data_IF_864036613589
#
_entry.id   IF_864036613589
#
_cell.length_a   1.000
_cell.length_b   1.000
_cell.length_c   1.000
_cell.angle_alpha   90.00
_cell.angle_beta   90.00
_cell.angle_gamma   90.00
#
_symmetry.space_group_name_H-M   'P 1'
#
loop_
_entity.id
_entity.type
_entity.pdbx_description
1 polymer ?
#
# COMPACT_ATOMS: atom_id res chain seq x y z
N UNK A 1 3.39 -8.48 -27.26
CA UNK A 1 3.36 -7.54 -26.78
C UNK A 1 4.44 -7.41 -25.37
N UNK A 2 4.85 -6.73 -24.86
CA UNK A 2 5.64 -5.99 -23.99
C UNK A 2 4.83 -5.84 -22.35
N UNK A 3 4.95 -7.07 -21.69
CA UNK A 3 3.97 -7.16 -20.41
C UNK A 3 4.62 -6.24 -19.69
N UNK A 4 3.98 -5.58 -18.00
CA UNK A 4 4.75 -5.07 -17.40
C UNK A 4 5.59 -6.24 -16.00
N UNK A 5 6.50 -6.12 -16.07
CA UNK A 5 7.63 -6.94 -15.62
C UNK A 5 6.93 -7.40 -13.95
N UNK A 6 5.99 -6.20 -13.30
CA UNK A 6 5.25 -7.31 -12.05
C UNK A 6 4.17 -7.93 -12.52
N UNK A 7 3.58 -7.91 -13.82
CA UNK A 7 2.85 -8.98 -14.67
C UNK A 7 3.58 -10.56 -14.65
N UNK A 8 5.35 -10.03 -15.20
CA UNK A 8 5.67 -11.29 -15.54
C UNK A 8 6.14 -11.40 -14.07
N UNK A 9 6.58 -11.35 -13.48
CA UNK A 9 7.41 -12.01 -11.89
C UNK A 9 5.73 -12.85 -11.39
N UNK A 10 4.55 -12.65 -11.84
CA UNK A 10 3.34 -12.95 -10.95
C UNK A 10 2.48 -13.83 -12.43
N UNK A 11 2.85 -13.91 -13.53
CA UNK A 11 2.54 -15.32 -14.46
C UNK A 11 2.68 -16.59 -13.90
N UNK A 12 3.34 -16.95 -12.98
CA UNK A 12 3.31 -18.52 -12.66
C UNK A 12 2.92 -18.57 -11.15
N UNK A 13 2.57 -17.28 -10.55
CA UNK A 13 1.45 -17.66 -9.47
C UNK A 13 -0.01 -18.00 -9.06
N UNK A 14 -0.36 -18.98 -8.26
CA UNK A 14 -1.78 -19.21 -8.17
C UNK A 14 -2.64 -18.96 -7.13
N UNK A 15 -1.74 -18.22 -5.75
CA UNK A 15 -2.21 -17.91 -4.67
C UNK A 15 -1.40 -16.84 -4.22
N UNK A 16 -2.00 -15.64 -4.63
CA UNK A 16 -1.24 -14.39 -4.62
C UNK A 16 -1.80 -13.40 -3.14
N UNK A 17 -1.30 -13.28 -2.62
CA UNK A 17 -1.94 -11.99 -1.16
C UNK A 17 -1.61 -10.44 -1.85
N UNK A 18 -2.63 -9.60 -2.04
CA UNK A 18 -2.27 -8.50 -2.31
C UNK A 18 -2.72 -7.69 -0.91
N UNK A 19 -1.73 -6.69 -0.92
CA UNK A 19 -2.42 -5.95 0.88
C UNK A 19 -1.52 -5.02 0.41
N UNK A 20 -2.32 -3.79 1.26
CA UNK A 20 -2.12 -2.57 1.57
C UNK A 20 -0.85 -2.23 2.85
N UNK A 21 0.04 -1.48 2.66
CA UNK A 21 1.12 -1.39 3.55
C UNK A 21 1.12 -0.58 4.87
N UNK A 22 0.70 0.74 4.53
CA UNK A 22 0.40 2.01 5.00
C UNK A 22 -0.44 1.93 5.79
N UNK A 23 -1.40 0.96 6.01
CA UNK A 23 -3.21 1.64 6.28
C UNK A 23 -4.06 1.94 5.65
N UNK A 24 -4.70 2.32 6.71
CA UNK A 24 -6.39 2.85 6.26
C UNK A 24 -7.11 2.35 4.19
N UNK A 25 -6.54 3.14 3.05
CA UNK A 25 -7.08 2.64 2.53
C UNK A 25 -6.37 2.02 1.47
N UNK A 26 -4.68 1.62 1.67
CA UNK A 26 -3.89 1.37 0.59
C UNK A 26 -4.27 0.15 -0.15
N UNK A 27 -4.77 -0.83 0.86
CA UNK A 27 -5.75 -2.43 -0.04
C UNK A 27 -6.08 -1.89 -1.32
N UNK A 28 -6.71 -0.66 -1.70
CA UNK A 28 -7.38 -0.15 -2.96
C UNK A 28 -6.15 0.23 -3.99
N UNK A 29 -4.97 0.80 -3.74
CA UNK A 29 -4.00 1.15 -4.43
C UNK A 29 -3.44 -0.33 -5.12
N UNK A 30 -3.69 -1.53 -4.28
CA UNK A 30 -3.64 -2.60 -4.94
C UNK A 30 -4.13 -3.73 -6.07
N UNK A 31 -5.75 -3.23 -6.23
CA UNK A 31 -6.79 -3.39 -6.64
C UNK A 31 -6.49 -3.76 -8.44
N UNK A 32 -6.04 -2.63 -8.80
CA UNK A 32 -5.66 -2.89 -10.03
C UNK A 32 -4.98 -4.17 -10.47
N UNK A 33 -4.10 -4.59 -9.98
CA UNK A 33 -3.19 -5.72 -10.38
C UNK A 33 -4.28 -7.05 -9.35
N UNK A 34 -4.77 -6.45 -8.44
CA UNK A 34 -5.74 -8.19 -7.96
C UNK A 34 -7.01 -8.40 -8.94
N UNK A 35 -7.57 -7.40 -9.56
CA UNK A 35 -8.71 -7.38 -10.48
C UNK A 35 -7.85 -7.79 -11.78
N UNK A 36 -6.83 -7.68 -12.32
CA UNK A 36 -5.82 -8.23 -13.62
C UNK A 36 -5.73 -9.44 -13.48
N UNK A 37 -5.53 -9.89 -12.27
CA UNK A 37 -4.45 -11.67 -11.74
C UNK A 37 -5.65 -12.42 -11.75
N UNK A 38 -6.89 -11.83 -10.97
CA UNK A 38 -8.39 -12.87 -10.70
C UNK A 38 -8.96 -12.76 -12.00
N UNK A 39 -8.97 -11.85 -13.12
CA UNK A 39 -9.39 -11.88 -14.56
C UNK A 39 -8.90 -13.09 -15.28
N UNK A 40 -7.43 -13.78 -15.17
CA UNK A 40 -6.48 -14.56 -15.44
C UNK A 40 -6.53 -16.01 -14.16
N UNK A 41 -7.50 -15.78 -13.74
CA UNK A 41 -8.27 -17.29 -13.35
C UNK A 41 -6.91 -17.39 -11.19
N UNK A 42 -5.86 -16.19 -11.38
CA UNK A 42 -5.31 -16.35 -10.24
C UNK A 42 -6.74 -16.42 -9.26
N UNK A 43 -6.07 -17.27 -7.86
CA UNK A 43 -6.40 -17.25 -6.39
C UNK A 43 -5.84 -15.61 -5.75
N UNK A 44 -7.00 -14.51 -5.68
CA UNK A 44 -6.24 -13.95 -5.19
C UNK A 44 -6.73 -13.49 -3.75
N UNK A 45 -6.19 -13.46 -2.48
CA UNK A 45 -6.19 -12.78 -1.17
C UNK A 45 -6.07 -11.05 -1.14
N UNK A 46 -7.08 -10.91 -0.45
CA UNK A 46 -6.67 -9.30 -0.45
C UNK A 46 -6.65 -9.04 1.24
N UNK A 47 -5.28 -8.34 1.75
CA UNK A 47 -5.29 -8.05 3.17
C UNK A 47 -5.24 -5.92 3.17
N UNK A 48 -5.00 -5.64 4.27
CA UNK A 48 -4.64 -4.59 5.03
C UNK A 48 -4.16 -4.43 5.93
N UNK A 49 -3.15 -3.40 6.57
CA UNK A 49 -2.62 -3.05 7.69
C UNK A 49 -3.86 -2.34 8.20
N UNK A 50 -4.92 -2.37 9.08
CA UNK A 50 -6.14 -2.11 9.42
C UNK A 50 -5.89 -1.00 10.59
N UNK A 51 -6.89 0.49 10.13
CA UNK A 51 -7.25 1.25 10.96
C UNK A 51 -7.89 1.20 11.27
N UNK A 52 -9.47 0.57 11.03
CA UNK A 52 -10.54 -0.03 11.70
C UNK A 52 -10.46 -0.38 13.19
N UNK A 53 -10.69 0.54 14.35
CA UNK A 53 -10.82 -0.03 15.41
C UNK A 53 -11.78 -2.02 15.07
N UNK A 54 -10.78 -2.72 15.10
CA UNK A 54 -11.32 -4.13 15.09
C UNK A 54 -12.16 -4.54 16.00
N UNK A 55 -12.22 -3.87 17.51
CA UNK A 55 -12.89 -4.29 18.83
C UNK A 55 -14.58 -3.21 18.76
N UNK A 56 -14.49 -3.13 17.71
CA UNK A 56 -15.65 -2.06 17.45
C UNK A 56 -16.46 -2.80 15.89
N UNK A 57 -15.65 -4.01 15.93
CA UNK A 57 -16.40 -4.97 14.37
C UNK A 57 -17.07 -5.52 14.79
N UNK A 58 -17.53 -6.94 14.04
CA UNK A 58 -17.80 -8.33 14.11
C UNK A 58 -16.86 -9.22 13.15
N UNK A 59 -15.69 -8.19 13.12
CA UNK A 59 -14.80 -9.48 12.17
C UNK A 59 -14.30 -10.53 12.76
N UNK A 60 -14.57 -11.39 12.39
CA UNK A 60 -13.82 -13.12 12.92
C UNK A 60 -12.53 -13.01 12.77
N UNK A 61 -11.88 -12.93 14.26
CA UNK A 61 -10.32 -13.32 14.86
C UNK A 61 -10.21 -14.99 13.69
N UNK A 62 -9.40 -14.98 12.79
CA UNK A 62 -9.15 -15.89 12.35
C UNK A 62 -7.59 -16.32 12.96
N UNK A 63 -6.73 -15.23 13.23
CA UNK A 63 -5.44 -15.57 13.83
C UNK A 63 -5.10 -14.43 14.40
N UNK A 64 -3.24 -14.72 15.43
CA UNK A 64 -3.20 -13.32 16.17
C UNK A 64 -2.89 -12.41 15.54
N UNK A 65 -4.12 -11.20 15.54
CA UNK A 65 -3.78 -9.74 15.04
C UNK A 65 -4.30 -10.13 13.56
N UNK A 66 -4.97 -11.09 13.05
CA UNK A 66 -5.55 -11.42 11.84
C UNK A 66 -7.35 -11.79 12.12
N UNK A 67 -7.80 -11.05 11.18
CA UNK A 67 -8.98 -10.82 11.15
C UNK A 67 -9.71 -11.39 9.47
N UNK A 68 -10.71 -11.73 9.60
CA UNK A 68 -11.66 -11.74 8.18
C UNK A 68 -12.59 -11.13 8.45
N UNK A 69 -12.84 -10.40 7.22
CA UNK A 69 -13.89 -9.27 6.98
C UNK A 69 -14.53 -9.87 5.67
N UNK A 70 -15.87 -9.94 5.24
CA UNK A 70 -16.79 -10.18 3.85
C UNK A 70 -17.85 -8.85 4.25
N UNK A 71 -18.62 -8.84 3.11
CA UNK A 71 -19.36 -8.11 3.35
C UNK A 71 -20.90 -7.90 4.17
N UNK A 72 -21.09 -8.75 4.73
CA UNK A 72 -21.67 -8.92 5.66
C UNK A 72 -21.07 -8.74 7.48
N UNK A 73 -20.04 -8.60 7.35
CA UNK A 73 -19.61 -7.89 8.71
C UNK A 73 -20.01 -6.94 9.08
N UNK A 74 -20.38 -6.96 10.69
CA UNK A 74 -20.62 -5.51 11.28
C UNK A 74 -20.04 -4.69 11.38
N UNK A 75 -20.43 -3.63 11.73
CA UNK A 75 -19.02 -2.58 12.18
C UNK A 75 -19.73 -0.92 11.56
N UNK A 76 -18.94 -0.08 12.19
CA UNK A 76 -19.58 0.86 11.98
C UNK A 76 -18.74 2.43 11.65
N UNK A 77 -18.68 3.28 11.07
CA UNK A 77 -17.77 4.24 10.80
C UNK A 77 -16.25 4.23 9.78
N UNK A 78 -15.10 4.40 10.49
CA UNK A 78 -13.92 4.22 9.67
C UNK A 78 -13.94 2.55 9.03
N UNK A 79 -14.31 2.18 8.14
CA UNK A 79 -13.94 0.51 7.76
C UNK A 79 -13.88 0.23 6.22
N UNK A 80 -12.77 0.66 5.56
CA UNK A 80 -13.04 0.92 3.93
C UNK A 80 -13.04 -0.77 3.41
N UNK A 81 -11.75 -1.60 4.30
CA UNK A 81 -11.91 -3.15 4.06
C UNK A 81 -13.70 -3.58 3.63
N UNK A 82 -14.50 -3.34 4.88
CA UNK A 82 -15.59 -3.83 4.66
C UNK A 82 -16.44 -3.31 3.26
N UNK A 83 -16.12 -1.82 3.00
CA UNK A 83 -16.80 -0.93 2.13
C UNK A 83 -16.29 -1.77 0.23
N UNK A 84 -14.71 -2.50 0.91
CA UNK A 84 -14.73 -3.14 -0.08
C UNK A 84 -15.30 -4.55 -0.56
N UNK A 85 -14.99 -4.98 0.73
CA UNK A 85 -15.57 -6.58 0.54
C UNK A 85 -17.31 -6.15 -0.21
N UNK A 86 -17.93 -5.53 0.39
CA UNK A 86 -19.40 -5.25 -0.27
C UNK A 86 -19.30 -4.94 -1.96
N UNK A 87 -18.18 -3.94 -1.93
CA UNK A 87 -18.10 -3.52 -3.50
C UNK A 87 -17.89 -4.74 -4.08
N UNK A 88 -16.65 -5.80 -3.94
CA UNK A 88 -16.56 -7.45 -4.05
C UNK A 88 -17.79 -8.09 -5.03
N UNK A 89 -18.86 -8.26 -3.70
CA UNK A 89 -19.36 -9.15 -3.79
C UNK A 89 -20.61 -8.63 -4.96
N UNK A 90 -20.56 -7.07 -4.76
CA UNK A 90 -21.96 -6.80 -5.53
C UNK A 90 -21.43 -6.64 -7.45
N UNK A 91 -20.45 -7.14 -7.41
CA UNK A 91 -18.90 -7.06 -8.85
C UNK A 91 -19.05 -8.60 -9.10
N UNK A 92 -19.79 -9.48 -8.15
CA UNK A 92 -19.12 -11.23 -8.61
C UNK A 92 -17.81 -11.54 -8.14
N UNK A 93 -16.77 -10.92 -7.62
CA UNK A 93 -15.66 -10.97 -6.90
C UNK A 93 -15.27 -11.81 -5.54
N UNK A 94 -14.96 -12.55 -5.31
CA UNK A 94 -15.06 -12.94 -3.37
C UNK A 94 -14.36 -12.22 -2.90
N UNK A 95 -15.63 -11.96 -2.06
CA UNK A 95 -15.62 -10.70 -0.87
C UNK A 95 -15.01 -10.67 -0.01
N UNK A 96 -14.11 -11.65 0.46
CA UNK A 96 -13.02 -12.12 1.27
C UNK A 96 -11.96 -10.41 1.46
N UNK A 97 -11.77 -10.01 2.93
CA UNK A 97 -10.61 -9.10 3.11
C UNK A 97 -10.23 -9.31 4.70
N UNK A 98 -8.28 -9.68 4.32
CA UNK A 98 -7.94 -9.95 5.77
C UNK A 98 -7.64 -8.78 6.46
N UNK A 99 -7.51 -8.49 7.44
CA UNK A 99 -7.31 -7.37 8.29
C UNK A 99 -6.12 -7.86 9.26
N UNK A 100 -4.78 -6.94 8.96
CA UNK A 100 -3.68 -7.19 9.99
C UNK A 100 -3.91 -5.92 10.61
N UNK A 101 -3.98 -6.07 12.18
CA UNK A 101 -4.15 -4.99 13.33
C UNK A 101 -2.88 -4.73 13.58
N UNK A 102 -2.87 -3.34 13.26
CA UNK A 102 -1.57 -2.39 13.75
C UNK A 102 -0.62 -2.66 15.28
N UNK A 103 0.12 -2.99 15.13
CA UNK A 103 1.34 -3.59 16.20
C UNK A 103 2.57 -3.22 16.31
N UNK A 104 3.52 -4.14 16.89
CA UNK A 104 4.88 -3.76 16.39
C UNK A 104 5.45 -4.62 15.28
N UNK A 105 6.42 -4.62 15.48
CA UNK A 105 6.93 -5.32 13.84
C UNK A 105 7.34 -7.01 13.99
N UNK A 106 7.27 -7.91 15.41
CA UNK A 106 6.82 -8.79 15.55
C UNK A 106 5.78 -9.66 15.75
N UNK A 107 4.36 -8.26 16.03
CA UNK A 107 3.13 -8.94 15.83
C UNK A 107 2.28 -9.05 14.40
N UNK A 108 3.09 -7.87 13.80
CA UNK A 108 2.81 -7.84 12.04
C UNK A 108 3.35 -9.03 11.35
N UNK A 109 4.77 -9.22 11.50
CA UNK A 109 5.42 -10.59 10.96
C UNK A 109 4.74 -11.40 11.39
N UNK A 110 4.13 -11.84 12.33
CA UNK A 110 3.47 -13.22 12.69
C UNK A 110 1.76 -13.25 12.20
N UNK A 111 1.59 -12.58 12.43
CA UNK A 111 0.39 -12.14 11.26
C UNK A 111 0.34 -12.27 9.37
N UNK A 112 1.92 -11.99 9.32
CA UNK A 112 1.99 -12.21 7.96
C UNK A 112 2.36 -13.63 7.99
N UNK A 113 3.36 -14.21 8.52
CA UNK A 113 3.27 -15.96 8.55
C UNK A 113 2.49 -16.61 8.60
N UNK A 114 1.51 -16.17 9.42
CA UNK A 114 -0.18 -16.87 9.70
C UNK A 114 -0.86 -16.91 7.86
N UNK A 115 -0.88 -15.56 7.62
CA UNK A 115 -1.42 -15.80 5.98
C UNK A 115 -0.73 -16.25 4.75
N UNK A 116 0.43 -16.60 4.95
CA UNK A 116 1.39 -17.52 4.41
C UNK A 116 0.80 -18.68 4.55
N UNK A 117 0.74 -19.17 6.06
CA UNK A 117 1.00 -20.72 6.08
C UNK A 117 -0.80 -20.92 5.69
N UNK A 118 -2.17 -20.08 6.04
CA UNK A 118 -2.84 -20.95 5.92
C UNK A 118 -3.45 -21.02 4.46
N UNK A 119 -3.29 -19.75 4.13
CA UNK A 119 -3.47 -19.17 2.76
C UNK A 119 -3.12 -20.16 1.35
N UNK A 120 -1.61 -21.06 2.07
CA UNK A 120 -0.97 -21.25 0.93
C UNK A 120 -0.19 -20.11 -0.23
N UNK A 121 0.01 -19.21 0.27
CA UNK A 121 0.64 -18.21 -0.43
C UNK A 121 1.84 -19.01 -1.14
N UNK A 122 1.64 -18.83 -2.71
CA UNK A 122 3.16 -18.36 -3.40
C UNK A 122 3.48 -17.23 -4.02
N UNK A 123 2.69 -15.99 -3.88
CA UNK A 123 3.21 -14.58 -3.32
C UNK A 123 2.34 -13.37 -2.88
N UNK A 124 3.69 -12.51 -2.67
CA UNK A 124 2.70 -11.48 -1.81
C UNK A 124 3.10 -10.66 -2.13
N UNK A 125 2.20 -9.58 -2.49
CA UNK A 125 2.23 -8.14 -3.39
C UNK A 125 1.61 -7.04 -2.36
N UNK A 126 3.10 -6.21 -1.94
CA UNK A 126 2.84 -5.28 -0.26
C UNK A 126 2.54 -3.80 -1.42
N UNK A 127 1.52 -3.40 -1.33
CA UNK A 127 0.91 -1.98 -1.99
C UNK A 127 1.14 -0.95 -1.03
N UNK A 128 2.00 0.64 -1.34
CA UNK A 128 2.08 1.31 -0.87
C UNK A 128 1.35 2.53 -1.69
N UNK A 129 -0.10 2.85 -1.15
CA UNK A 129 -0.59 4.29 -1.44
C UNK A 129 0.45 5.59 -1.39
N UNK A 130 1.37 5.55 -2.13
CA UNK A 130 2.24 6.48 -1.76
C UNK A 130 3.79 5.75 -1.98
N UNK A 131 4.56 6.45 -2.13
CA UNK A 131 6.24 6.20 -2.23
C UNK A 131 7.28 6.21 -1.02
N UNK A 132 6.54 6.51 0.23
CA UNK A 132 7.26 6.57 1.61
C UNK A 132 7.83 5.10 1.97
N UNK A 133 7.29 4.12 1.19
CA UNK A 133 7.75 2.53 1.79
C UNK A 133 9.04 2.68 0.87
N UNK A 134 9.72 3.18 -0.21
CA UNK A 134 11.06 3.58 -0.54
C UNK A 134 12.12 4.58 0.20
N UNK A 135 11.27 5.08 1.33
CA UNK A 135 12.70 5.87 2.28
C UNK A 135 13.44 4.72 3.27
N UNK A 136 14.91 4.91 2.63
CA UNK A 136 15.45 4.41 4.02
C UNK A 136 16.11 4.42 4.91
N UNK A 137 15.56 5.43 5.52
CA UNK A 137 16.05 6.23 6.84
C UNK A 137 16.82 7.51 7.03
N UNK A 138 17.11 8.01 5.95
CA UNK A 138 18.78 9.12 6.17
C UNK A 138 17.93 10.22 5.19
N UNK A 139 16.77 9.53 4.43
CA UNK A 139 16.49 11.13 3.48
C UNK A 139 15.47 12.49 4.72
N UNK A 140 15.72 13.78 4.01
CA UNK A 140 14.88 14.22 4.56
C UNK A 140 13.50 14.36 4.94
N UNK A 141 12.65 13.97 4.68
CA UNK A 141 11.47 12.96 5.40
C UNK A 141 11.33 11.57 5.08
N UNK A 142 10.76 10.60 5.71
CA UNK A 142 10.14 9.40 5.63
C UNK A 142 8.79 9.33 5.26
N UNK A 143 7.97 10.74 5.25
CA UNK A 143 6.29 10.20 5.41
C UNK A 143 5.67 9.35 6.58
N UNK A 144 4.48 8.94 6.08
CA UNK A 144 4.75 7.87 7.27
C UNK A 144 5.18 6.73 7.45
N UNK A 145 6.30 6.49 8.01
CA UNK A 145 6.79 5.49 8.11
C UNK A 145 6.50 3.88 8.38
N UNK A 146 5.84 4.15 9.64
CA UNK A 146 5.55 3.31 10.94
C UNK A 146 4.61 1.84 10.24
N UNK A 147 3.47 2.33 9.58
CA UNK A 147 2.97 1.12 9.28
C UNK A 147 3.67 0.49 7.93
N UNK A 148 4.06 1.55 6.93
CA UNK A 148 4.81 1.26 5.61
C UNK A 148 5.93 -0.12 6.26
N UNK A 149 6.82 0.07 7.01
CA UNK A 149 8.03 -0.16 7.33
C UNK A 149 7.63 -1.77 8.00
N UNK A 150 6.71 -1.64 9.12
CA UNK A 150 6.50 -2.72 10.00
C UNK A 150 5.97 -3.70 8.64
N UNK A 151 4.87 -3.40 8.09
CA UNK A 151 4.16 -4.47 7.01
C UNK A 151 5.41 -4.85 6.12
N UNK A 152 6.33 -3.85 5.57
CA UNK A 152 7.18 -4.49 4.78
C UNK A 152 8.23 -5.58 5.41
N UNK A 153 8.37 -5.35 6.55
CA UNK A 153 9.71 -6.55 7.27
C UNK A 153 8.70 -7.66 7.72
N UNK A 154 7.01 -7.22 7.89
CA UNK A 154 6.82 -8.33 8.45
C UNK A 154 6.25 -9.46 6.94
N UNK A 155 6.10 -9.06 5.84
CA UNK A 155 6.11 -9.42 4.39
C UNK A 155 7.22 -9.75 4.01
N UNK A 156 8.47 -9.06 3.92
CA UNK A 156 9.81 -9.65 3.86
C UNK A 156 10.23 -11.33 4.49
N UNK A 157 9.55 -11.37 5.82
CA UNK A 157 9.78 -12.61 6.91
C UNK A 157 9.27 -14.01 6.31
N UNK A 158 8.08 -13.64 5.41
CA UNK A 158 7.78 -14.87 4.71
C UNK A 158 8.45 -15.29 3.72
N UNK A 159 8.04 -16.85 3.66
CA UNK A 159 8.89 -17.73 2.53
C UNK A 159 8.14 -18.20 1.80
N UNK A 160 7.74 -17.26 0.53
CA UNK A 160 7.36 -17.66 -0.84
C UNK A 160 7.79 -16.95 -1.79
N UNK A 161 7.87 -17.64 -3.00
CA UNK A 161 8.50 -17.55 -4.06
C UNK A 161 8.28 -16.36 -4.37
N UNK A 162 7.38 -15.67 -4.46
CA UNK A 162 7.76 -14.43 -5.42
C UNK A 162 7.38 -13.20 -4.25
N UNK A 163 8.09 -12.15 -3.70
CA UNK A 163 7.82 -10.73 -2.92
C UNK A 163 7.87 -9.57 -3.78
N UNK A 164 6.80 -8.86 -3.96
CA UNK A 164 6.63 -7.89 -4.59
C UNK A 164 6.19 -6.30 -3.90
N UNK A 165 7.11 -5.55 -3.84
CA UNK A 165 7.02 -4.24 -3.45
C UNK A 165 6.14 -3.55 -4.39
N UNK A 166 4.95 -2.33 -4.39
CA UNK A 166 4.43 -1.33 -5.47
C UNK A 166 4.36 -0.09 -4.74
N UNK A 167 4.95 0.94 -5.28
CA UNK A 167 4.34 2.05 -4.82
C UNK A 167 3.75 2.93 -5.89
N UNK A 168 2.16 3.67 -5.19
CA UNK A 168 1.45 4.17 -6.40
C UNK A 168 1.04 5.31 -6.07
N UNK A 169 1.26 6.46 -6.79
CA UNK A 169 0.40 7.99 -6.65
C UNK A 169 2.23 8.41 -6.28
N UNK A 170 2.96 8.73 -6.83
CA UNK A 170 4.45 9.57 -7.32
C UNK A 170 4.00 11.31 -7.11
N UNK A 171 4.23 11.86 -5.96
CA UNK A 171 4.15 13.15 -5.50
C UNK A 171 3.26 13.33 -4.40
N UNK A 172 2.22 12.49 -4.12
CA UNK A 172 1.25 12.44 -2.73
C UNK A 172 1.84 12.86 -1.88
N UNK A 173 2.76 12.18 -1.40
CA UNK A 173 3.46 11.88 -0.11
C UNK A 173 4.69 13.51 0.48
N UNK A 174 4.21 14.20 -1.13
CA UNK A 174 5.36 15.36 -0.86
C UNK A 174 4.72 16.58 1.00
N UNK A 175 3.39 16.13 0.61
CA UNK A 175 2.83 16.92 1.63
C UNK A 175 2.84 16.06 3.00
N UNK A 176 3.46 15.18 3.16
CA UNK A 176 4.04 14.41 4.82
C UNK A 176 5.86 14.54 4.20
N UNK A 177 6.08 15.34 3.81
CA UNK A 177 7.83 15.44 4.00
C UNK A 177 8.63 14.64 2.94
N UNK A 178 7.68 14.03 1.95
CA UNK A 178 9.11 12.77 0.59
C UNK A 178 9.76 13.99 0.16
N UNK A 179 10.75 13.60 0.17
CA UNK A 179 11.58 14.07 -1.32
C UNK A 179 11.22 13.32 -2.34
N UNK A 180 11.07 13.92 -3.49
CA UNK A 180 10.48 12.89 -4.44
C UNK A 180 12.27 12.93 -5.26
N UNK A 181 13.25 13.47 -5.36
CA UNK A 181 14.64 13.09 -5.95
C UNK A 181 14.94 12.08 -4.37
N UNK A 182 14.97 11.91 -3.73
CA UNK A 182 15.24 11.16 -2.99
C UNK A 182 14.28 9.48 -3.57
N UNK A 183 13.25 9.43 -3.55
CA UNK A 183 12.49 8.31 -4.11
C UNK A 183 12.85 7.71 -5.17
N UNK A 184 13.70 8.76 -6.77
CA UNK A 184 13.90 8.77 -7.94
C UNK A 184 15.39 7.72 -7.55
N UNK A 185 16.15 8.66 -6.50
CA UNK A 185 17.38 7.96 -6.54
C UNK A 185 17.10 6.74 -5.53
N UNK A 186 16.46 6.34 -5.35
CA UNK A 186 16.10 4.69 -4.15
C UNK A 186 15.93 4.18 -5.52
N UNK A 187 14.84 4.40 -6.67
CA UNK A 187 14.54 3.67 -7.94
C UNK A 187 15.47 3.08 -8.33
N UNK A 188 16.40 4.15 -8.62
CA UNK A 188 17.98 4.19 -9.63
C UNK A 188 18.64 2.74 -8.76
N UNK A 189 19.12 3.20 -7.35
CA UNK A 189 19.78 2.24 -6.30
C UNK A 189 18.63 0.70 -6.50
N UNK A 190 17.56 0.27 -6.44
CA UNK A 190 17.53 -0.70 -6.74
C UNK A 190 17.31 -1.35 -8.33
N UNK A 191 17.09 -0.39 -9.05
CA UNK A 191 17.56 -0.80 -10.49
C UNK A 191 18.75 -1.32 -10.65
N UNK A 192 20.13 -1.11 -10.04
CA UNK A 192 21.49 -1.47 -10.08
C UNK A 192 21.76 -3.01 -9.56
N UNK A 193 20.82 -2.73 -8.56
CA UNK A 193 20.52 -4.18 -7.61
C UNK A 193 20.01 -5.67 -8.88
N UNK A 194 19.62 -5.14 -9.99
CA UNK A 194 18.45 -5.61 -10.56
C UNK A 194 16.45 -5.87 -10.01
N UNK A 195 16.65 -5.34 -9.08
CA UNK A 195 15.71 -5.50 -8.14
C UNK A 195 14.21 -4.31 -8.46
N UNK A 196 14.43 -3.49 -9.90
CA UNK A 196 13.11 -2.47 -10.68
C UNK A 196 12.94 -3.27 -11.58
N UNK A 197 11.11 -3.87 -11.12
CA UNK A 197 10.23 -4.48 -12.46
C UNK A 197 9.88 -3.17 -12.90
N UNK A 198 10.31 -2.31 -13.10
CA UNK A 198 9.51 -1.45 -13.78
C UNK A 198 8.49 -0.14 -13.90
N UNK A 199 8.08 0.15 -14.59
CA UNK A 199 6.32 1.11 -14.01
C UNK A 199 5.99 0.92 -15.19
N UNK A 200 4.28 1.09 -14.75
CA UNK A 200 3.04 1.28 -15.67
C UNK A 200 2.43 2.18 -15.35
N UNK A 201 1.51 2.19 -16.38
CA UNK A 201 -0.17 3.29 -15.88
C UNK A 201 -1.10 2.67 -15.63
N UNK A 202 -2.30 3.37 -14.73
CA UNK A 202 -3.30 3.37 -14.78
C UNK A 202 -4.00 3.63 -15.61
N UNK A 203 -4.62 2.94 -16.93
CA UNK A 203 -5.08 4.09 -17.78
C UNK A 203 -6.57 3.54 -17.82
N UNK A 204 -8.06 4.82 -17.60
CA UNK A 204 -9.23 4.47 -17.94
C UNK A 204 -9.42 3.58 -19.44
N UNK A 205 -10.34 2.29 -19.43
CA UNK A 205 -11.05 1.43 -20.60
C UNK A 205 -9.88 0.37 -20.56
N UNK A 206 -8.80 0.02 -19.50
CA UNK A 206 -8.59 -1.41 -18.93
C UNK A 206 -9.32 -1.63 -18.07
N UNK A 207 -10.16 -2.81 -17.88
CA UNK A 207 -11.28 -3.82 -17.55
C UNK A 207 -10.97 -3.62 -15.62
N UNK A 208 -9.74 -4.06 -15.61
CA UNK A 208 -8.75 -3.96 -14.19
C UNK A 208 -8.49 -2.12 -13.39
N UNK A 209 -8.69 -1.55 -14.07
CA UNK A 209 -8.40 0.04 -14.29
C UNK A 209 -10.01 0.78 -13.69
N UNK A 210 -10.76 0.25 -14.41
CA UNK A 210 -12.25 0.99 -14.62
C UNK A 210 -13.11 0.23 -13.34
N UNK A 211 -12.71 -0.73 -12.88
CA UNK A 211 -13.28 -1.81 -12.21
C UNK A 211 -12.42 -1.26 -10.32
N UNK A 212 -11.26 -0.65 -10.84
CA UNK A 212 -11.01 -0.13 -9.43
C UNK A 212 -11.06 1.38 -9.43
N UNK A 213 -11.72 1.76 -10.19
CA UNK A 213 -12.15 3.21 -10.32
C UNK A 213 -13.11 3.22 -9.50
N UNK A 214 -14.24 2.42 -10.32
CA UNK A 214 -15.43 2.53 -9.61
C UNK A 214 -15.34 1.70 -8.10
N UNK A 215 -14.47 0.57 -7.32
CA UNK A 215 -14.40 0.73 -6.49
C UNK A 215 -14.14 1.70 -5.44
N UNK A 216 -13.01 2.33 -5.84
CA UNK A 216 -12.51 3.42 -4.90
C UNK A 216 -14.08 4.37 -4.78
N UNK A 217 -14.75 5.00 -6.07
CA UNK A 217 -15.77 5.87 -5.75
C UNK A 217 -16.78 5.26 -4.52
N UNK A 218 -16.99 3.94 -4.93
CA UNK A 218 -17.78 3.22 -4.21
C UNK A 218 -17.51 3.59 -2.34
N UNK A 219 -16.31 3.05 -2.08
CA UNK A 219 -15.60 3.20 -0.56
C UNK A 219 -15.67 4.43 -0.28
N UNK A 220 -15.13 5.28 -1.21
CA UNK A 220 -15.25 6.46 -0.57
C UNK A 220 -16.64 7.40 -0.59
N UNK A 221 -17.44 7.16 -1.48
CA UNK A 221 -19.19 7.50 -0.69
C UNK A 221 -19.57 6.94 0.41
N UNK A 222 -19.17 5.67 0.57
CA UNK A 222 -19.62 5.10 1.96
C UNK A 222 -18.55 4.89 3.22
N UNK A 223 -17.83 6.17 2.98
CA UNK A 223 -16.62 6.75 4.25
C UNK A 223 -16.63 8.36 4.84
N UNK A 224 -17.93 9.21 4.17
CA UNK A 224 -18.00 10.53 4.32
C UNK A 224 -16.85 11.20 5.06
N UNK A 225 -16.44 12.38 4.96
CA UNK A 225 -15.94 12.96 5.94
C UNK A 225 -14.04 12.35 6.02
N UNK A 226 -14.10 10.97 5.65
CA UNK A 226 -12.76 10.38 6.07
C UNK A 226 -12.40 9.71 4.84
N UNK A 227 -12.69 10.02 3.64
CA UNK A 227 -12.39 9.73 2.15
C UNK A 227 -10.78 9.80 1.92
N UNK A 228 -10.03 8.65 1.04
CA UNK A 228 -8.96 8.89 0.91
C UNK A 228 -8.42 9.95 -0.07
N UNK A 229 -7.98 10.96 0.67
CA UNK A 229 -6.71 11.82 0.04
C UNK A 229 -5.90 11.24 -1.32
N UNK A 230 -5.12 10.13 -0.90
CA UNK A 230 -4.44 9.86 -1.48
C UNK A 230 -5.38 9.04 -3.00
N UNK A 231 -6.07 8.26 -2.46
CA UNK A 231 -6.77 7.50 -3.52
C UNK A 231 -7.73 8.39 -4.42
N UNK A 232 -8.18 9.26 -4.29
CA UNK A 232 -8.64 10.25 -4.75
C UNK A 232 -7.48 10.87 -5.73
N UNK A 233 -6.34 11.44 -5.37
CA UNK A 233 -5.67 12.24 -6.11
C UNK A 233 -4.80 11.58 -6.85
N UNK A 234 -4.89 9.75 -6.57
CA UNK A 234 -4.73 9.08 -7.80
C UNK A 234 -5.47 8.83 -8.98
N UNK A 235 -6.77 8.73 -8.71
CA UNK A 235 -7.91 8.19 -9.05
C UNK A 235 -8.25 9.72 -10.31
N UNK A 236 -7.96 11.00 -9.64
CA UNK A 236 -8.27 11.84 -10.71
C UNK A 236 -6.88 12.19 -11.54
N UNK A 237 -5.69 11.71 -10.89
CA UNK A 237 -4.66 11.57 -12.09
C UNK A 237 -4.46 10.78 -13.21
N UNK A 238 -5.34 10.03 -13.08
CA UNK A 238 -5.95 8.46 -14.24
C UNK A 238 -6.81 8.90 -14.84
N UNK A 239 -7.84 9.81 -14.20
CA UNK A 239 -8.75 10.64 -15.33
C UNK A 239 -8.12 11.28 -16.41
N UNK A 240 -7.14 12.06 -16.25
CA UNK A 240 -6.20 13.47 -16.57
C UNK A 240 -6.92 14.72 -15.76
N UNK A 241 -6.89 14.57 -14.73
CA UNK A 241 -6.85 15.96 -13.86
C UNK A 241 -5.32 16.32 -13.97
N UNK A 242 -4.65 17.47 -13.65
CA UNK A 242 -3.60 18.33 -13.65
C UNK A 242 -4.17 19.33 -12.19
N UNK A 243 -2.60 19.59 -11.40
CA UNK A 243 -2.96 20.67 -10.96
C UNK A 243 -3.34 21.06 -9.35
N UNK A 244 -3.93 21.82 -8.90
CA UNK A 244 -4.96 22.05 -8.08
C UNK A 244 -6.64 21.84 -8.19
N UNK A 245 -6.65 20.59 -8.62
CA UNK A 245 -8.06 19.95 -8.76
C UNK A 245 -8.49 18.92 -7.45
N UNK A 246 -9.85 19.06 -6.95
CA UNK A 246 -10.46 19.13 -5.75
C UNK A 246 -11.39 18.06 -6.29
N UNK A 247 -12.29 16.99 -6.00
CA UNK A 247 -12.76 16.26 -6.06
C UNK A 247 -13.47 15.32 -5.25
N UNK A 248 -12.83 16.01 -4.23
CA UNK A 248 -13.58 15.75 -2.55
C UNK A 248 -13.78 17.19 -1.61
N UNK A 249 -14.93 17.23 -1.12
CA UNK A 249 -15.17 18.31 -0.65
C UNK A 249 -13.65 18.21 0.52
N UNK A 250 -13.32 17.56 1.61
CA UNK A 250 -12.73 17.66 2.60
C UNK A 250 -11.40 18.18 2.03
N UNK A 251 -11.12 18.28 1.07
CA UNK A 251 -9.49 18.86 0.43
C UNK A 251 -9.97 20.37 0.23
N UNK A 252 -11.02 20.72 -0.46
CA UNK A 252 -11.73 21.43 -0.85
C UNK A 252 -11.99 22.54 0.49
N UNK A 253 -12.54 21.96 1.07
CA UNK A 253 -12.87 23.19 2.12
C UNK A 253 -11.58 23.61 3.29
N UNK A 254 -10.50 22.35 3.39
CA UNK A 254 -9.05 22.74 4.05
C UNK A 254 -8.46 23.75 3.62
N UNK A 255 -8.28 24.43 2.07
CA UNK A 255 -7.90 25.37 0.63
C UNK A 255 -6.15 24.78 0.87
N UNK A 256 -6.32 23.56 1.30
CA UNK A 256 -5.04 23.08 0.79
C UNK A 256 -4.43 22.57 -0.57
N UNK A 257 -3.05 23.45 -1.15
CA UNK A 257 -2.92 23.44 -2.34
C UNK A 257 -2.89 22.09 -2.56
N UNK A 258 -3.40 21.40 -3.80
CA UNK A 258 -2.76 20.06 -4.36
C UNK A 258 -2.22 20.17 -5.61
N UNK A 259 -1.10 19.47 -5.63
CA UNK A 259 -0.44 18.94 -7.15
C UNK A 259 -0.87 17.88 -8.06
N UNK A 260 -1.87 17.43 -8.00
CA UNK A 260 -2.42 16.48 -9.22
C UNK A 260 -1.43 15.90 -10.70
N UNK A 261 -0.58 15.36 -10.61
CA UNK A 261 0.09 14.98 -11.83
C UNK A 261 0.10 14.04 -12.48
N UNK A 262 0.36 13.60 -13.75
CA UNK A 262 0.14 12.09 -14.61
C UNK A 262 1.13 10.88 -13.89
N UNK A 263 1.83 11.35 -12.91
CA UNK A 263 3.08 10.14 -12.21
C UNK A 263 2.05 9.84 -11.48
N UNK A 264 2.03 9.98 -10.55
CA UNK A 264 0.61 9.65 -9.54
C UNK A 264 -0.22 8.75 -9.58
N UNK A 265 -0.76 8.68 -11.16
CA UNK A 265 -1.43 7.40 -11.77
C UNK A 265 -0.56 6.20 -12.36
N UNK A 266 0.83 6.26 -12.02
CA UNK A 266 2.02 5.02 -11.91
C UNK A 266 2.04 4.07 -10.59
N UNK A 267 2.36 2.99 -11.38
CA UNK A 267 2.67 2.13 -10.69
C UNK A 267 4.10 1.64 -10.62
N UNK A 268 5.18 1.91 -9.72
CA UNK A 268 6.18 1.22 -9.37
C UNK A 268 6.72 0.01 -9.09
N UNK A 269 7.35 -0.79 -9.30
CA UNK A 269 7.61 -2.18 -8.75
C UNK A 269 8.41 -2.54 -8.41
N UNK A 270 8.48 -3.27 -7.17
CA UNK A 270 10.30 -3.97 -6.85
C UNK A 270 10.10 -5.24 -6.04
N UNK A 271 11.39 -6.00 -6.26
CA UNK A 271 11.57 -6.97 -5.58
C UNK A 271 11.85 -6.52 -4.01
N UNK A 272 10.38 -7.00 -3.22
CA UNK A 272 10.38 -6.16 -2.20
C UNK A 272 11.29 -6.76 -0.78
N UNK A 273 12.45 -7.94 -0.86
CA UNK A 273 13.32 -8.33 -0.17
C UNK A 273 14.56 -7.00 -0.27
N UNK A 274 14.68 -6.54 -1.33
CA UNK A 274 16.06 -5.38 -1.33
C UNK A 274 15.07 -4.24 -1.16
N UNK A 275 13.72 -3.94 -1.49
CA UNK A 275 13.53 -2.77 -0.68
C UNK A 275 13.57 -3.03 0.93
N UNK A 276 13.39 -4.06 1.38
CA UNK A 276 13.62 -4.36 3.01
C UNK A 276 14.70 -4.57 3.68
N UNK A 277 16.01 -4.58 2.59
CA UNK A 277 17.55 -4.60 3.20
C UNK A 277 17.76 -2.88 2.44
N UNK A 278 17.01 -2.34 2.05
CA UNK A 278 17.98 -0.94 2.31
C UNK A 278 17.21 0.17 3.47
N UNK A 279 16.41 -0.63 4.21
CA UNK A 279 15.82 0.17 5.73
C UNK A 279 17.41 0.14 6.61
N UNK A 280 17.45 1.05 6.68
CA UNK A 280 18.70 1.50 7.57
C UNK A 280 18.59 1.38 9.50
N UNK A 281 17.44 1.44 9.57
CA UNK A 281 16.66 1.26 11.02
C UNK A 281 16.06 -0.24 11.16
N UNK A 282 16.04 -1.37 10.79
CA UNK A 282 15.58 -2.02 10.62
C UNK A 282 15.64 -2.65 11.63
N UNK A 283 17.03 -2.86 12.49
CA UNK A 283 17.32 -3.44 13.26
C UNK A 283 17.04 -2.83 14.79
N UNK A 284 17.02 -0.97 14.72
CA UNK A 284 16.13 -0.77 15.74
C UNK A 284 15.07 -1.11 16.33
N UNK A 285 13.99 -1.21 15.08
CA UNK A 285 12.51 -1.30 15.14
C UNK A 285 12.19 -3.39 15.67
N UNK A 286 13.37 -3.31 15.31
CA UNK A 286 12.92 -5.42 15.00
C UNK A 286 12.44 -6.32 16.56
N UNK A 287 12.54 -5.48 17.55
CA UNK A 287 11.89 -5.96 18.72
C UNK A 287 10.92 -4.68 19.18
N UNK A 288 10.52 -3.71 18.58
CA UNK A 288 9.59 -3.20 19.36
C UNK A 288 8.12 -4.22 18.89
N UNK A 289 7.43 -3.34 20.34
CA UNK A 289 5.90 -4.58 20.28
C UNK A 289 4.91 -3.75 20.06
N UNK A 290 5.04 -2.25 20.18
CA UNK A 290 4.11 -1.05 19.46
C UNK A 290 4.16 -0.41 18.40
N UNK A 291 3.24 -0.09 17.77
CA UNK A 291 3.58 0.92 16.55
C UNK A 291 3.87 2.63 17.46
N UNK A 292 3.88 2.57 18.50
CA UNK A 292 4.80 3.28 19.23
C UNK A 292 6.41 3.60 19.56
N UNK A 293 6.59 2.22 19.38
CA UNK A 293 7.97 1.39 19.81
C UNK A 293 8.61 1.83 18.52
N UNK A 294 8.16 1.48 17.55
CA UNK A 294 8.22 1.58 15.97
C UNK A 294 9.03 3.24 15.67
N UNK A 295 7.78 4.06 15.91
CA UNK A 295 8.11 5.61 15.65
C UNK A 295 9.35 6.07 16.33
N UNK A 296 9.14 5.53 18.07
CA UNK A 296 10.10 6.36 19.10
C UNK A 296 11.52 5.72 18.37
N UNK A 297 11.56 4.74 17.81
CA UNK A 297 12.96 4.09 17.45
C UNK A 297 13.27 4.12 15.81
N UNK A 298 12.49 5.03 15.39
CA UNK A 298 12.72 5.92 14.20
C UNK A 298 13.47 6.92 14.23
N UNK A 299 12.54 7.19 15.03
CA UNK A 299 13.30 8.99 15.54
C UNK A 299 14.52 8.75 16.14
N UNK A 300 14.75 8.12 16.95
CA UNK A 300 15.92 7.68 17.36
C UNK A 300 16.97 7.59 16.80
N UNK A 301 16.66 6.93 15.47
CA UNK A 301 17.55 6.54 14.33
C UNK A 301 17.84 7.70 13.72
N UNK A 302 17.21 8.40 13.50
CA UNK A 302 17.24 9.44 12.73
C UNK A 302 18.39 10.87 13.60
N UNK A 303 17.96 11.33 15.01
CA UNK A 303 18.42 12.08 15.84
C UNK A 303 20.07 11.63 15.86
N UNK A 304 21.13 10.15 15.51
CA UNK A 304 22.14 9.99 15.17
C UNK A 304 22.13 9.59 14.08
N UNK A 305 21.62 9.92 12.95
CA UNK A 305 21.67 9.83 11.67
C UNK A 305 22.22 11.16 10.55
N UNK A 306 22.88 11.44 10.15
CA UNK A 306 23.13 12.89 9.03
C UNK A 306 22.23 12.30 7.90
N UNK A 307 21.12 13.51 8.23
CA UNK A 307 20.08 13.60 7.05
C UNK A 307 20.15 14.61 6.24
N UNK A 308 19.89 13.73 5.10
CA UNK A 308 20.29 13.98 3.51
C UNK A 308 19.48 15.21 3.18
N UNK A 309 20.12 16.29 2.71
CA UNK A 309 18.96 17.66 2.58
C UNK A 309 18.04 17.53 1.35
N UNK A 310 16.85 18.35 1.39
CA UNK A 310 16.11 18.28 0.37
C UNK A 310 16.78 18.68 -0.89
N UNK A 311 16.01 18.05 -2.16
CA UNK A 311 16.45 18.21 -3.09
C UNK A 311 15.43 17.81 -4.12
N UNK A 312 15.39 19.36 -4.65
CA UNK A 312 14.35 19.85 -6.09
C UNK A 312 14.61 18.49 -7.49
N UNK A 313 13.87 17.90 -8.22
CA UNK A 313 13.91 17.49 -9.36
C UNK A 313 14.26 18.87 -10.29
N UNK A 314 15.17 19.18 -11.07
CA UNK A 314 15.25 19.91 -12.24
C UNK A 314 14.29 19.62 -13.59
N UNK A 315 12.49 20.33 -13.51
CA UNK A 315 11.55 20.09 -14.01
C UNK A 315 11.00 21.34 -14.64
#
# INVERSE_FOLDING_TARGET
MFESGVMERLRGCGRVLVVGAGGGFDVLSGMPVALALMERGTTVFLGNLTFTAVTRTSAERVGAGVFRVDADTGGGGYFPEKQLAVWLRDNGFPDQVFLIRKGGTGDVRDAYAWLARELALDAVVLVDGGTDLLMTGDEAGLGTPVEDVTSLLGARAVDVPVKLALCVGFGVDAHHGVCHAHFLENVAALAKLGAYHGVFSLLPGNAAVDGWLDAVEWVQRHTPGRESIVCASITDAARGEFGDHHSLARTREKQSELFLNPLMSMVWGFELDAVADRVLYRDDIAHATTAFEVAAAIEAFRDRTPIRPWRSIPV
#
